data_IF_791405446442
#
_entry.id   IF_791405446442
#
_cell.length_a   1.000
_cell.length_b   1.000
_cell.length_c   1.000
_cell.angle_alpha   90.00
_cell.angle_beta   90.00
_cell.angle_gamma   90.00
#
_symmetry.space_group_name_H-M   'P 1'
#
loop_
_entity.id
_entity.type
_entity.pdbx_description
1 polymer ?
#
# COMPACT_ATOMS: atom_id res chain seq x y z
N UNK A 1 -63.93 30.67 0.50
CA UNK A 1 -63.68 31.04 -0.99
C UNK A 1 -62.32 30.50 -0.66
N UNK A 2 -61.71 29.48 -1.32
CA UNK A 2 -60.21 29.12 -1.74
C UNK A 2 -59.34 28.68 -0.68
N UNK A 3 -59.65 27.41 -0.02
CA UNK A 3 -59.09 26.31 -0.72
C UNK A 3 -57.76 25.97 -2.00
N UNK A 4 -56.39 25.60 -1.15
CA UNK A 4 -55.84 24.97 -1.93
C UNK A 4 -54.48 25.27 -1.03
N UNK A 5 -54.46 23.62 -0.61
CA UNK A 5 -53.48 22.85 -0.19
C UNK A 5 -52.64 22.09 -0.93
N UNK A 6 -51.66 22.79 -1.21
CA UNK A 6 -50.28 21.85 -2.32
C UNK A 6 -49.79 20.79 -1.61
N UNK A 7 -49.88 19.41 -1.86
CA UNK A 7 -48.96 18.36 -0.97
C UNK A 7 -48.38 18.14 -2.14
N UNK A 8 -46.72 18.52 -1.84
CA UNK A 8 -45.72 18.15 -2.50
C UNK A 8 -45.32 16.76 -1.62
N UNK A 9 -45.49 15.85 -2.20
CA UNK A 9 -45.15 14.82 -2.51
C UNK A 9 -43.44 14.40 -2.31
N UNK A 10 -42.96 14.84 -1.75
CA UNK A 10 -40.98 14.57 -1.82
C UNK A 10 -41.12 13.09 -1.93
N UNK A 11 -41.21 12.38 -3.00
CA UNK A 11 -40.12 11.44 -3.48
C UNK A 11 -38.57 11.20 -2.81
N UNK A 12 -38.51 10.57 -1.22
CA UNK A 12 -37.44 10.71 -0.23
C UNK A 12 -36.75 9.25 -1.72
N UNK A 13 -36.17 9.47 -2.37
CA UNK A 13 -35.28 8.39 -2.63
C UNK A 13 -34.12 8.85 -1.81
N UNK A 14 -34.06 7.86 -0.52
CA UNK A 14 -33.06 8.42 0.18
C UNK A 14 -32.13 6.99 -0.60
N UNK A 15 -31.01 7.73 -1.33
CA UNK A 15 -29.85 6.75 -1.56
C UNK A 15 -29.22 6.41 -0.26
N UNK A 16 -29.32 5.40 0.16
CA UNK A 16 -28.61 4.67 1.34
C UNK A 16 -27.14 4.73 0.85
N UNK A 17 -26.03 5.82 0.75
CA UNK A 17 -24.88 5.04 0.26
C UNK A 17 -24.75 4.45 2.23
N UNK A 18 -24.74 3.09 1.67
CA UNK A 18 -23.95 2.44 2.67
C UNK A 18 -22.58 3.41 3.13
N UNK A 19 -22.37 3.41 3.66
CA UNK A 19 -20.76 3.83 4.49
C UNK A 19 -20.07 2.59 4.35
N UNK A 20 -19.23 2.11 2.91
CA UNK A 20 -18.47 1.38 2.88
C UNK A 20 -18.02 1.42 3.59
N UNK A 21 -17.16 1.30 4.35
CA UNK A 21 -15.66 2.08 4.94
C UNK A 21 -14.68 1.42 4.16
N UNK A 22 -14.09 2.34 3.79
CA UNK A 22 -12.53 2.15 2.53
C UNK A 22 -11.88 1.16 3.31
N UNK A 23 -11.22 0.70 2.70
CA UNK A 23 -9.93 -0.09 3.25
C UNK A 23 -8.44 0.99 3.46
N UNK A 24 -8.75 0.27 5.11
CA UNK A 24 -7.47 0.93 5.47
C UNK A 24 -5.95 0.20 5.58
N UNK A 25 -5.44 0.59 4.92
CA UNK A 25 -4.18 -0.09 4.82
C UNK A 25 -3.06 0.53 5.45
N UNK A 26 -1.97 -0.51 5.97
CA UNK A 26 -0.99 -0.16 6.57
C UNK A 26 0.35 -0.61 5.88
N UNK A 27 1.58 0.18 6.21
CA UNK A 27 2.83 -1.05 5.05
C UNK A 27 2.69 -2.33 5.40
N UNK A 28 3.29 -2.83 4.44
CA UNK A 28 2.59 -4.50 4.49
C UNK A 28 1.77 -4.82 3.59
N UNK A 29 0.32 -4.08 3.40
CA UNK A 29 -0.88 -4.04 2.83
C UNK A 29 -0.55 -3.96 1.41
N UNK A 30 0.60 -3.32 0.69
CA UNK A 30 0.91 -2.75 -0.68
C UNK A 30 1.98 -3.35 -1.02
N UNK A 31 2.21 -3.44 -2.22
CA UNK A 31 3.25 -3.64 -2.84
C UNK A 31 3.31 -3.53 -4.56
N UNK A 32 4.75 -2.87 -4.33
CA UNK A 32 4.83 -3.04 -6.01
C UNK A 32 5.46 -4.49 -7.00
N UNK A 33 4.95 -4.83 -7.73
CA UNK A 33 5.60 -5.96 -8.72
C UNK A 33 5.91 -5.69 -10.13
N UNK A 34 6.06 -4.88 -10.42
CA UNK A 34 6.20 -4.25 -11.64
C UNK A 34 6.14 -2.82 -12.07
N UNK A 35 7.35 -2.25 -13.00
CA UNK A 35 7.28 -0.85 -12.97
C UNK A 35 7.76 -1.45 -14.64
N UNK A 36 7.08 -0.07 -16.03
CA UNK A 36 7.53 0.07 -16.83
C UNK A 36 7.45 1.25 -17.40
N UNK A 37 8.34 2.18 -17.40
CA UNK A 37 8.36 3.46 -18.11
C UNK A 37 8.32 3.42 -19.59
N UNK A 38 7.27 4.60 -20.20
CA UNK A 38 7.29 4.68 -21.53
C UNK A 38 6.50 3.74 -22.41
N UNK A 39 5.65 2.69 -21.83
CA UNK A 39 4.86 1.53 -22.53
C UNK A 39 4.10 2.14 -23.47
N UNK A 40 3.95 2.77 -23.61
CA UNK A 40 3.46 3.51 -24.69
C UNK A 40 1.97 4.61 -24.25
N UNK A 41 1.11 4.86 -25.41
CA UNK A 41 -0.10 5.63 -25.23
C UNK A 41 -0.41 6.50 -26.30
N UNK A 42 -1.31 7.53 -25.76
CA UNK A 42 -1.97 8.31 -27.14
C UNK A 42 -0.80 9.09 -27.89
N UNK A 43 0.15 8.53 -27.61
CA UNK A 43 1.55 9.33 -28.74
C UNK A 43 2.10 8.08 -29.59
N UNK A 44 2.66 6.91 -29.46
CA UNK A 44 3.48 5.47 -29.94
C UNK A 44 3.53 4.83 -28.44
N UNK A 45 3.80 3.74 -28.92
CA UNK A 45 4.01 2.33 -28.48
C UNK A 45 5.36 2.37 -28.53
N UNK A 46 5.57 1.95 -27.34
CA UNK A 46 7.51 1.15 -27.34
C UNK A 46 8.48 2.00 -28.36
N UNK A 47 8.40 3.75 -28.24
CA UNK A 47 9.62 4.35 -29.05
C UNK A 47 10.93 3.78 -28.60
N UNK A 48 11.41 3.37 -29.72
CA UNK A 48 12.72 3.21 -29.75
C UNK A 48 13.61 4.84 -29.79
N UNK A 49 13.40 5.55 -29.75
CA UNK A 49 13.17 6.87 -30.73
C UNK A 49 13.63 8.07 -29.56
N UNK A 50 13.92 7.64 -28.47
CA UNK A 50 14.35 8.20 -27.55
C UNK A 50 13.54 9.76 -27.36
N UNK A 51 12.30 9.84 -27.45
CA UNK A 51 11.26 10.47 -27.33
C UNK A 51 10.35 10.31 -26.30
N UNK A 52 10.46 10.65 -24.96
CA UNK A 52 9.63 10.13 -24.13
C UNK A 52 8.36 10.65 -24.00
N UNK A 53 7.34 10.07 -25.17
CA UNK A 53 5.82 10.44 -24.95
C UNK A 53 5.24 9.06 -24.23
N UNK A 54 5.06 8.24 -24.23
CA UNK A 54 4.75 6.77 -23.54
C UNK A 54 4.49 7.03 -22.25
N UNK A 55 3.01 6.51 -21.71
CA UNK A 55 2.55 6.40 -20.84
C UNK A 55 3.65 5.35 -19.50
N UNK A 56 3.99 5.69 -18.64
CA UNK A 56 4.78 4.55 -17.29
C UNK A 56 3.62 3.98 -16.72
N UNK A 57 3.80 2.56 -16.53
CA UNK A 57 2.73 1.63 -16.34
C UNK A 57 3.36 1.30 -14.76
N UNK A 58 2.70 1.17 -13.54
CA UNK A 58 2.99 0.30 -12.20
C UNK A 58 1.46 -0.65 -11.70
N UNK A 59 2.43 -1.92 -11.64
CA UNK A 59 1.40 -2.50 -11.19
C UNK A 59 2.14 -3.43 -9.95
N UNK A 60 0.94 -3.27 -8.74
CA UNK A 60 1.11 -3.19 -7.79
C UNK A 60 -0.26 -3.93 -6.85
N UNK A 61 0.43 -4.61 -5.89
CA UNK A 61 -1.02 -6.00 -5.33
C UNK A 61 -1.37 -5.26 -4.15
N UNK A 62 -2.67 -5.71 -3.82
CA UNK A 62 -2.97 -5.62 -2.04
C UNK A 62 -3.09 -6.61 -1.25
N UNK A 63 -2.78 -6.94 -0.57
CA UNK A 63 -3.36 -8.24 0.34
C UNK A 63 -4.13 -7.77 1.20
N UNK A 64 -4.86 -6.42 1.68
CA UNK A 64 -6.32 -6.47 1.93
C UNK A 64 -7.14 -6.62 0.44
N UNK A 65 -8.49 -6.52 0.99
CA UNK A 65 -9.53 -6.74 0.09
C UNK A 65 -9.65 -4.65 -0.23
N UNK A 66 -9.38 -3.99 -1.45
CA UNK A 66 -9.75 -3.08 -2.11
C UNK A 66 -11.59 -2.60 -1.85
N UNK A 67 -12.41 -2.29 -1.36
CA UNK A 67 -13.19 -1.78 -1.44
C UNK A 67 -14.33 -0.43 -1.64
N UNK A 68 -15.23 -0.60 -2.49
CA UNK A 68 -15.22 0.52 -3.55
C UNK A 68 -15.63 2.41 -1.92
N UNK A 69 -14.62 2.80 -2.63
CA UNK A 69 -14.66 4.48 -1.98
C UNK A 69 -13.21 4.31 -1.29
N UNK A 70 -12.39 3.20 -1.70
CA UNK A 70 -10.93 3.16 -0.95
C UNK A 70 -10.25 4.17 -2.08
N UNK A 71 -9.05 4.81 -0.84
CA UNK A 71 -8.70 5.81 -1.65
C UNK A 71 -7.05 5.67 -1.63
N UNK A 72 -6.22 5.48 -2.77
CA UNK A 72 -4.99 5.43 -2.88
C UNK A 72 -4.05 6.51 -3.35
N UNK A 73 -2.81 7.24 -3.02
CA UNK A 73 -2.09 8.33 -3.06
C UNK A 73 -0.99 7.58 -4.20
N UNK A 74 -0.42 8.30 -4.61
CA UNK A 74 1.12 8.11 -5.33
C UNK A 74 1.71 9.16 -5.69
N UNK A 75 3.20 8.96 -5.65
CA UNK A 75 3.97 10.07 -5.96
C UNK A 75 5.32 9.50 -6.11
N UNK A 76 5.85 10.18 -7.02
CA UNK A 76 7.42 10.25 -7.60
C UNK A 76 8.51 11.60 -6.79
N UNK A 77 7.80 11.88 -5.87
CA UNK A 77 8.58 13.24 -5.43
C UNK A 77 8.97 12.81 -4.56
N UNK A 78 10.14 12.95 -4.37
CA UNK A 78 11.79 12.33 -3.83
C UNK A 78 11.33 12.98 -2.23
N UNK A 79 11.52 11.82 -1.10
CA UNK A 79 11.95 11.98 0.38
C UNK A 79 12.87 12.41 0.44
N UNK A 80 13.00 13.36 1.49
CA UNK A 80 13.98 14.21 1.86
C UNK A 80 15.56 14.45 -0.02
N UNK A 81 14.72 14.39 -0.63
CA UNK A 81 15.24 15.30 -1.52
C UNK A 81 16.83 15.93 -2.12
N UNK A 82 16.27 16.98 -0.95
CA UNK A 82 17.22 18.43 -0.57
C UNK A 82 16.71 18.62 1.17
N UNK A 83 15.75 18.44 1.03
CA UNK A 83 15.35 19.37 2.51
C UNK A 83 15.31 17.72 3.83
N UNK A 84 15.71 17.88 4.65
CA UNK A 84 15.20 17.27 5.70
C UNK A 84 13.96 16.60 6.00
N UNK A 85 13.16 15.69 6.32
CA UNK A 85 11.99 15.60 6.69
C UNK A 85 11.12 16.07 5.63
N UNK A 86 11.35 16.36 4.64
CA UNK A 86 10.28 16.92 3.59
C UNK A 86 10.27 16.57 2.07
N UNK A 87 9.07 16.44 1.52
CA UNK A 87 9.18 16.16 0.33
C UNK A 87 9.61 16.63 -1.34
N UNK A 88 9.95 16.47 -2.03
CA UNK A 88 9.75 17.55 -3.14
C UNK A 88 8.76 17.58 -3.62
N UNK A 89 8.67 18.95 -4.27
CA UNK A 89 7.19 19.39 -4.70
C UNK A 89 7.01 19.93 -6.26
N UNK A 90 7.85 19.04 -6.73
CA UNK A 90 8.56 19.66 -8.48
C UNK A 90 8.09 18.27 -9.24
N UNK A 91 7.56 17.33 -9.19
CA UNK A 91 7.09 15.98 -9.78
C UNK A 91 5.66 15.72 -9.41
N UNK A 92 4.90 14.75 -9.48
CA UNK A 92 3.03 14.17 -9.65
C UNK A 92 3.12 13.92 -7.79
N UNK A 93 1.83 14.68 -8.09
CA UNK A 93 0.97 13.83 -6.47
C UNK A 93 -0.03 13.55 -7.32
N UNK A 94 -0.72 11.88 -7.29
CA UNK A 94 -1.86 11.81 -7.66
C UNK A 94 -2.70 10.84 -6.97
N UNK A 95 -4.27 10.78 -6.67
CA UNK A 95 -4.96 10.39 -5.76
C UNK A 95 -6.12 9.51 -6.41
N UNK A 96 -5.90 8.34 -6.71
CA UNK A 96 -6.85 7.46 -6.99
C UNK A 96 -7.86 6.48 -6.21
N UNK A 97 -9.06 6.67 -6.50
CA UNK A 97 -10.19 6.42 -5.91
C UNK A 97 -11.23 5.56 -6.59
N UNK A 98 -11.30 4.21 -5.68
CA UNK A 98 -12.23 3.10 -6.34
C UNK A 98 -13.79 3.96 -6.27
N UNK A 99 -14.09 3.54 -7.45
CA UNK A 99 -15.60 3.57 -8.10
C UNK A 99 -16.06 2.40 -8.52
N UNK A 100 -15.86 1.33 -8.93
CA UNK A 100 -16.11 0.40 -8.98
C UNK A 100 -16.38 -0.89 -7.58
N UNK A 101 -16.36 -1.89 -7.93
CA UNK A 101 -16.88 -3.14 -7.12
C UNK A 101 -15.48 -3.32 -6.23
N UNK A 102 -15.86 -4.22 -5.20
CA UNK A 102 -14.54 -4.84 -4.22
C UNK A 102 -13.46 -5.59 -5.37
N UNK A 103 -12.58 -4.84 -5.09
CA UNK A 103 -11.37 -5.96 -5.70
C UNK A 103 -10.85 -6.75 -4.73
N UNK A 104 -10.77 -8.39 -4.63
CA UNK A 104 -10.27 -9.07 -3.93
C UNK A 104 -8.82 -9.05 -3.35
N UNK A 105 -8.37 -9.38 -2.46
CA UNK A 105 -6.85 -9.37 -2.09
C UNK A 105 -6.07 -10.23 -2.76
N UNK A 106 -4.70 -9.92 -3.35
CA UNK A 106 -4.06 -10.66 -4.45
C UNK A 106 -4.23 -10.22 -5.55
N UNK A 107 -5.51 -9.78 -6.26
CA UNK A 107 -5.39 -9.27 -7.38
C UNK A 107 -4.46 -7.99 -7.82
N UNK A 108 -3.75 -8.19 -9.32
CA UNK A 108 -2.92 -7.07 -9.81
C UNK A 108 -3.51 -5.70 -10.35
N UNK A 109 -3.38 -4.76 -9.74
CA UNK A 109 -4.03 -3.52 -10.13
C UNK A 109 -3.30 -2.92 -10.60
N UNK A 110 -2.97 -2.12 -12.36
CA UNK A 110 -2.46 -1.59 -12.88
C UNK A 110 -2.54 -0.39 -13.43
N UNK A 111 -1.93 0.58 -12.95
CA UNK A 111 -2.35 1.84 -13.42
C UNK A 111 -1.04 2.43 -14.37
N UNK A 112 -1.92 3.26 -15.83
CA UNK A 112 -0.73 3.67 -16.94
C UNK A 112 -0.95 5.54 -16.12
N UNK A 113 0.58 5.89 -15.88
CA UNK A 113 0.36 7.94 -15.76
C UNK A 113 1.04 7.90 -17.05
N UNK A 114 0.47 9.18 -17.78
CA UNK A 114 0.69 9.65 -18.94
C UNK A 114 1.98 11.22 -18.17
N UNK A 115 2.82 11.17 -19.49
CA UNK A 115 3.56 12.12 -19.24
C UNK A 115 3.03 13.76 -19.05
N UNK A 116 1.74 13.95 -18.57
CA UNK A 116 1.21 14.87 -18.83
C UNK A 116 0.35 14.94 -17.45
N UNK A 117 -0.39 16.40 -16.86
CA UNK A 117 -1.29 16.07 -15.46
C UNK A 117 -2.55 15.52 -15.89
N UNK A 118 -2.39 15.01 -16.86
CA UNK A 118 -4.18 14.32 -16.90
C UNK A 118 -4.42 13.43 -18.07
N UNK A 119 -5.35 12.34 -17.91
CA UNK A 119 -5.48 11.46 -18.63
C UNK A 119 -5.25 9.70 -17.99
N UNK A 120 -4.82 9.94 -16.86
CA UNK A 120 -4.68 8.76 -16.21
C UNK A 120 -5.38 7.63 -16.07
N UNK A 121 -4.83 6.12 -16.34
CA UNK A 121 -5.89 5.33 -16.63
C UNK A 121 -5.65 4.22 -15.68
N UNK A 122 -6.66 3.38 -15.53
CA UNK A 122 -6.80 2.19 -14.29
C UNK A 122 -6.88 0.80 -15.96
N UNK A 123 -6.05 0.32 -15.79
CA UNK A 123 -6.07 -1.03 -16.62
C UNK A 123 -6.39 -2.25 -16.60
N UNK A 124 -5.98 -2.58 -14.93
CA UNK A 124 -6.58 -3.85 -14.70
C UNK A 124 -6.83 -3.90 -13.19
N UNK A 125 -7.99 -4.83 -12.40
CA UNK A 125 -8.51 -4.97 -13.15
C UNK A 125 -9.43 -5.01 -13.73
N UNK A 126 -9.71 -3.65 -13.64
CA UNK A 126 -10.95 -2.91 -14.46
C UNK A 126 -10.64 -1.36 -14.51
N UNK A 127 -11.55 -0.73 -15.67
CA UNK A 127 -11.21 0.95 -15.45
C UNK A 127 -12.18 1.47 -14.16
N UNK A 128 -12.65 1.52 -13.70
CA UNK A 128 -13.57 1.77 -12.74
C UNK A 128 -12.90 2.50 -11.51
N UNK A 129 -11.54 2.95 -11.47
CA UNK A 129 -10.60 4.28 -10.53
C UNK A 129 -11.64 5.55 -11.10
N UNK A 130 -11.49 6.52 -10.19
CA UNK A 130 -10.92 7.95 -10.50
C UNK A 130 -9.71 8.54 -10.02
N UNK A 131 -9.35 9.69 -11.12
CA UNK A 131 -8.10 9.96 -10.72
C UNK A 131 -8.14 11.47 -10.42
N UNK A 132 -7.24 11.91 -9.55
CA UNK A 132 -7.26 13.25 -9.01
C UNK A 132 -6.00 13.93 -8.88
N UNK A 133 -5.37 14.84 -9.73
CA UNK A 133 -3.96 15.09 -9.64
C UNK A 133 -3.81 16.50 -7.97
N UNK A 134 -3.22 16.10 -7.36
CA UNK A 134 -2.99 17.18 -5.65
C UNK A 134 -1.68 18.15 -6.25
N UNK A 135 -0.75 17.05 -6.86
CA UNK A 135 0.70 17.59 -7.15
C UNK A 135 1.05 18.78 -8.40
N UNK A 136 1.47 19.54 -8.25
CA UNK A 136 1.32 20.50 -9.48
C UNK A 136 2.45 20.01 -11.03
N UNK A 137 2.79 18.61 -10.82
CA UNK A 137 3.52 18.18 -12.15
C UNK A 137 2.61 16.25 -12.45
N UNK A 138 3.16 15.86 -13.69
CA UNK A 138 2.48 14.79 -13.89
C UNK A 138 3.45 13.80 -13.17
N UNK A 139 2.98 12.50 -12.57
CA UNK A 139 3.54 11.84 -11.52
C UNK A 139 4.21 10.73 -13.28
N UNK A 140 5.55 10.46 -13.06
CA UNK A 140 6.56 9.95 -14.04
C UNK A 140 7.57 9.44 -14.41
N UNK A 141 8.36 8.45 -14.46
CA UNK A 141 9.30 7.78 -14.29
C UNK A 141 10.26 8.36 -15.38
N UNK A 142 11.56 8.74 -15.09
CA UNK A 142 12.69 8.94 -15.93
C UNK A 142 13.27 7.79 -16.12
N UNK A 143 13.98 8.26 -17.22
CA UNK A 143 14.83 6.93 -18.09
C UNK A 143 16.00 6.38 -17.10
N UNK A 144 16.51 7.32 -16.13
CA UNK A 144 17.50 7.33 -15.55
C UNK A 144 17.23 7.08 -14.13
N UNK A 145 16.41 6.31 -13.76
CA UNK A 145 15.56 6.20 -12.41
C UNK A 145 15.10 6.71 -11.55
N UNK A 146 13.87 6.39 -10.85
CA UNK A 146 12.80 7.39 -10.05
C UNK A 146 12.41 6.01 -9.04
N UNK A 147 11.85 7.24 -8.23
CA UNK A 147 11.04 6.29 -6.84
C UNK A 147 9.86 6.57 -6.84
N UNK A 148 9.19 5.44 -6.65
CA UNK A 148 7.77 5.82 -6.13
C UNK A 148 7.32 5.52 -4.45
N UNK A 149 6.35 6.28 -4.33
CA UNK A 149 5.67 5.57 -2.88
C UNK A 149 4.68 5.73 -3.29
N UNK A 150 4.09 4.49 -2.58
CA UNK A 150 2.25 4.94 -2.31
C UNK A 150 2.07 5.00 -1.31
N UNK A 151 0.56 5.86 -0.50
CA UNK A 151 0.74 6.50 0.58
C UNK A 151 -1.15 6.30 0.63
N UNK A 152 -1.51 6.53 1.92
CA UNK A 152 -3.50 6.44 2.12
C UNK A 152 -3.61 7.21 3.09
N UNK A 153 -4.53 8.06 3.07
CA UNK A 153 -4.78 8.55 4.33
C UNK A 153 -5.02 10.15 4.96
N UNK A 154 -3.79 10.61 4.19
CA UNK A 154 -3.24 11.68 4.56
C UNK A 154 -3.51 13.15 3.30
N UNK A 155 -3.34 14.16 3.73
CA UNK A 155 -3.26 15.45 3.10
C UNK A 155 -2.01 15.89 2.72
N UNK A 156 -1.73 15.98 1.46
CA UNK A 156 -0.37 16.37 0.65
C UNK A 156 -0.84 17.96 0.85
N UNK A 157 0.22 18.50 1.76
CA UNK A 157 0.72 20.00 1.37
C UNK A 157 1.70 20.46 -0.15
N UNK A 158 1.82 20.86 -1.08
CA UNK A 158 2.07 21.01 -2.07
C UNK A 158 3.28 22.12 -1.41
N UNK A 159 3.38 22.47 -0.53
CA UNK A 159 4.69 23.86 -0.32
C UNK A 159 4.73 24.83 -1.09
N UNK A 160 6.16 25.54 -0.88
CA UNK A 160 6.38 26.76 -1.49
C UNK A 160 6.29 26.52 -3.35
N UNK A 161 5.14 26.77 -3.94
CA UNK A 161 5.36 26.37 -5.76
C UNK A 161 6.28 27.76 -5.92
N UNK A 162 6.82 28.06 -6.90
CA UNK A 162 7.88 28.58 -7.91
C UNK A 162 6.95 28.36 -9.05
N UNK A 163 6.12 29.36 -9.64
CA UNK A 163 5.97 29.58 -11.29
C UNK A 163 4.90 27.88 -11.43
N UNK A 164 5.20 27.35 -12.48
CA UNK A 164 4.29 26.29 -12.77
C UNK A 164 4.82 25.32 -12.58
N UNK A 165 6.11 24.70 -11.61
CA UNK A 165 6.70 23.44 -12.47
C UNK A 165 7.97 23.07 -11.64
N UNK A 166 8.15 24.65 -10.79
CA UNK A 166 9.82 24.32 -9.47
C UNK A 166 8.82 24.53 -8.40
N UNK A 167 9.86 24.14 -6.84
CA UNK A 167 8.98 24.73 -5.54
C UNK A 167 10.64 24.09 -5.07
N UNK A 168 10.60 24.90 -3.16
CA UNK A 168 11.69 25.29 -2.77
C UNK A 168 11.68 23.54 -2.09
N UNK A 169 11.49 22.40 -2.70
CA UNK A 169 11.79 20.97 -2.20
C UNK A 169 10.91 20.71 -0.66
N UNK A 170 9.86 21.19 -0.61
CA UNK A 170 9.52 21.60 0.53
C UNK A 170 8.01 21.03 0.81
N UNK A 171 7.51 19.91 0.36
CA UNK A 171 6.15 19.43 0.23
C UNK A 171 5.84 18.66 1.68
N UNK A 172 4.90 18.37 2.29
CA UNK A 172 4.53 17.70 3.30
C UNK A 172 3.49 16.34 2.72
N UNK A 173 3.17 15.34 3.68
CA UNK A 173 2.45 14.75 3.62
C UNK A 173 1.63 14.50 5.14
N UNK A 174 0.45 14.78 5.95
CA UNK A 174 0.37 14.73 7.00
C UNK A 174 -0.99 13.94 7.58
N UNK A 175 -1.11 13.00 8.64
CA UNK A 175 -2.16 12.20 9.28
C UNK A 175 -2.47 10.87 8.10
N UNK A 176 -1.41 10.76 7.06
CA UNK A 176 -1.21 9.76 6.34
C UNK A 176 -0.61 8.29 7.01
N UNK A 177 -0.55 7.48 5.75
CA UNK A 177 0.51 6.45 5.62
C UNK A 177 1.33 6.24 4.69
N UNK A 178 2.85 6.06 4.77
CA UNK A 178 3.40 5.48 3.19
C UNK A 178 3.21 3.92 3.51
N UNK A 179 2.78 3.86 2.58
CA UNK A 179 2.33 2.34 2.85
C UNK A 179 3.51 1.11 1.90
N UNK A 180 4.21 2.07 0.73
CA UNK A 180 5.68 0.91 0.14
C UNK A 180 6.54 1.97 -0.46
N UNK A 181 7.90 2.14 -1.05
CA UNK A 181 8.75 2.57 -1.45
C UNK A 181 9.35 1.78 -2.60
N UNK A 182 8.93 2.14 -3.50
CA UNK A 182 9.75 1.52 -5.24
C UNK A 182 10.93 2.44 -5.52
N UNK A 183 12.15 2.13 -5.87
CA UNK A 183 12.81 2.29 -6.53
C UNK A 183 13.70 1.97 -8.01
N UNK A 184 13.47 2.51 -9.05
CA UNK A 184 14.46 1.43 -10.29
C UNK A 184 15.61 1.76 -10.29
N UNK A 185 16.39 2.85 -9.01
CA UNK A 185 17.75 2.27 -8.90
C UNK A 185 17.88 1.80 -8.15
N UNK A 186 19.22 0.78 -7.81
CA UNK A 186 19.68 0.21 -6.60
C UNK A 186 19.85 0.76 -5.33
N UNK A 187 19.79 2.18 -5.43
CA UNK A 187 20.07 2.79 -4.12
C UNK A 187 19.17 3.89 -3.62
N UNK A 188 19.27 4.01 -2.47
CA UNK A 188 18.27 5.50 -1.99
C UNK A 188 19.16 6.78 -1.41
N UNK A 189 19.09 7.77 -2.04
CA UNK A 189 19.81 8.80 -1.86
C UNK A 189 19.02 10.10 -1.12
N UNK A 190 19.22 10.55 -0.26
CA UNK A 190 18.67 11.32 0.40
C UNK A 190 19.61 12.82 0.22
N UNK A 191 19.16 13.83 0.13
CA UNK A 191 19.78 15.33 0.18
C UNK A 191 20.55 15.77 -1.18
N UNK A 192 20.44 14.82 -2.32
CA UNK A 192 20.60 14.65 -3.80
C UNK A 192 19.64 15.63 -4.73
N UNK A 193 19.87 17.04 -5.27
CA UNK A 193 19.19 18.29 -6.02
C UNK A 193 18.88 17.43 -7.53
N UNK A 194 18.69 16.28 -7.62
CA UNK A 194 17.86 15.60 -8.57
C UNK A 194 16.79 14.78 -8.07
N UNK A 195 15.58 14.85 -9.30
CA UNK A 195 14.63 14.50 -9.31
C UNK A 195 14.26 12.97 -9.33
N UNK A 196 15.82 12.19 -9.82
CA UNK A 196 15.96 10.68 -9.93
C UNK A 196 16.36 10.40 -8.81
N UNK A 197 16.20 11.12 -7.57
CA UNK A 197 16.79 10.71 -6.50
C UNK A 197 15.87 10.86 -4.64
N UNK A 198 15.82 10.49 -4.36
CA UNK A 198 15.28 9.92 -3.37
C UNK A 198 15.98 9.29 -1.92
N UNK A 199 15.43 9.89 -0.88
CA UNK A 199 15.99 8.87 0.45
C UNK A 199 14.67 8.09 0.86
N UNK A 200 15.10 6.79 1.40
CA UNK A 200 14.16 5.74 1.86
C UNK A 200 13.58 6.38 2.77
N UNK A 201 11.85 6.38 2.54
CA UNK A 201 11.20 6.94 4.24
C UNK A 201 11.08 6.41 5.07
N UNK A 202 11.38 6.93 6.42
CA UNK A 202 11.56 5.82 7.30
C UNK A 202 10.43 5.00 8.25
N UNK A 203 9.11 5.29 7.58
CA UNK A 203 7.74 4.05 7.50
C UNK A 203 8.00 3.04 6.82
N UNK A 204 8.49 2.92 5.87
CA UNK A 204 8.78 1.85 4.70
C UNK A 204 9.85 0.93 5.17
N UNK A 205 11.13 1.55 6.52
CA UNK A 205 11.91 0.67 6.56
C UNK A 205 11.36 -0.25 7.50
N UNK A 206 12.27 -1.60 8.01
CA UNK A 206 13.36 -2.11 6.61
C UNK A 206 12.60 -2.79 5.24
N UNK A 207 11.27 -2.82 5.73
CA UNK A 207 10.73 -4.40 4.98
C UNK A 207 9.63 -3.65 3.50
N UNK A 208 8.96 -2.53 3.48
CA UNK A 208 8.12 -2.36 2.36
C UNK A 208 8.79 -1.41 1.19
N UNK A 209 9.20 -1.69 0.96
CA UNK A 209 10.35 -0.94 0.07
C UNK A 209 10.94 -1.82 -0.79
N UNK A 210 11.47 -1.58 -2.04
CA UNK A 210 12.11 -2.66 -3.19
C UNK A 210 12.75 -1.70 -4.16
N UNK A 211 14.05 -2.01 -4.51
CA UNK A 211 14.93 -1.38 -5.22
C UNK A 211 15.95 -2.40 -6.16
N UNK A 212 15.30 -3.27 -7.57
CA UNK A 212 14.96 -4.30 -7.74
C UNK A 212 16.55 -4.98 -8.61
N UNK A 213 17.65 -4.15 -8.96
CA UNK A 213 18.48 -3.94 -9.97
C UNK A 213 19.75 -3.79 -9.56
N UNK A 214 20.75 -4.22 -9.83
CA UNK A 214 22.23 -3.42 -10.04
C UNK A 214 22.86 -2.48 -10.60
N UNK A 215 21.91 -1.61 -10.89
CA UNK A 215 21.75 -0.76 -11.57
C UNK A 215 20.37 0.29 -11.81
N UNK A 216 20.10 0.89 -12.83
CA UNK A 216 18.87 1.84 -13.56
C UNK A 216 18.42 0.87 -14.51
N UNK A 217 16.61 0.37 -14.36
CA UNK A 217 16.24 -0.21 -15.49
C UNK A 217 14.92 0.93 -15.69
N UNK A 218 13.90 0.69 -16.80
CA UNK A 218 12.82 1.80 -17.17
C UNK A 218 11.85 0.15 -16.61
N UNK A 219 12.20 -0.83 -17.24
CA UNK A 219 11.41 -1.96 -17.37
C UNK A 219 12.10 -3.35 -16.38
N UNK A 220 11.00 -3.10 -15.19
CA UNK A 220 11.47 -4.15 -14.09
C UNK A 220 10.30 -5.11 -13.67
N UNK A 221 10.32 -6.59 -13.48
CA UNK A 221 8.66 -7.04 -13.09
C UNK A 221 9.39 -8.01 -11.97
N UNK A 222 8.39 -8.01 -11.07
CA UNK A 222 8.57 -9.66 -10.12
C UNK A 222 8.72 -11.11 -11.29
N UNK A 223 9.79 -12.04 -11.02
CA UNK A 223 9.89 -13.02 -11.71
C UNK A 223 9.88 -14.33 -11.11
N UNK A 224 10.31 -13.91 -9.52
CA UNK A 224 9.96 -15.34 -8.48
C UNK A 224 9.18 -16.02 -8.41
N UNK A 225 8.97 -16.99 -7.77
CA UNK A 225 8.17 -17.68 -7.35
C UNK A 225 6.55 -17.39 -6.97
N UNK A 226 5.31 -17.83 -7.69
CA UNK A 226 3.75 -17.53 -7.51
C UNK A 226 3.40 -18.63 -6.45
N UNK A 227 3.92 -19.96 -6.47
CA UNK A 227 3.47 -20.24 -5.62
C UNK A 227 2.71 -19.46 -4.38
N UNK A 228 1.28 -20.48 -3.88
CA UNK A 228 1.00 -19.85 -2.25
C UNK A 228 1.87 -19.49 -1.29
N UNK A 229 1.21 -18.47 -0.66
CA UNK A 229 2.27 -18.32 0.41
C UNK A 229 1.47 -17.23 1.56
N UNK A 230 1.80 -17.07 2.83
CA UNK A 230 1.68 -15.79 3.52
C UNK A 230 2.08 -14.52 3.16
N UNK A 231 1.42 -13.34 3.73
CA UNK A 231 1.59 -12.33 3.43
C UNK A 231 2.91 -11.55 3.77
N UNK A 232 3.55 -12.14 5.16
CA UNK A 232 5.08 -12.08 4.95
C UNK A 232 6.34 -12.81 4.15
N UNK A 233 5.55 -13.95 3.83
CA UNK A 233 6.70 -14.70 2.49
C UNK A 233 6.32 -14.16 1.31
N UNK A 234 5.50 -13.45 0.80
CA UNK A 234 4.91 -12.61 0.18
C UNK A 234 5.59 -11.17 -0.06
N UNK A 235 5.99 -10.51 1.27
CA UNK A 235 6.86 -9.39 1.20
C UNK A 235 8.25 -9.47 1.53
N UNK A 236 8.93 -10.83 2.02
CA UNK A 236 10.21 -11.01 1.55
C UNK A 236 10.63 -11.80 0.40
N UNK A 237 9.90 -12.84 -0.04
CA UNK A 237 9.87 -13.01 -1.94
C UNK A 237 10.12 -11.60 -2.84
N UNK A 238 8.92 -10.22 -2.65
CA UNK A 238 9.35 -9.38 -3.06
C UNK A 238 10.71 -8.42 -2.92
N UNK A 239 10.69 -8.61 -1.62
CA UNK A 239 11.66 -7.84 -1.04
C UNK A 239 13.18 -8.35 -1.04
N UNK A 240 13.37 -9.52 -2.18
CA UNK A 240 14.78 -10.16 -2.38
C UNK A 240 14.94 -9.97 -3.72
N UNK A 241 15.86 -9.19 -4.30
CA UNK A 241 16.36 -8.74 -5.87
C UNK A 241 16.49 -9.78 -6.75
N UNK A 242 16.87 -10.27 -6.12
CA UNK A 242 16.80 -12.12 -7.24
C UNK A 242 15.71 -12.75 -7.72
N UNK A 243 14.64 -12.36 -6.88
CA UNK A 243 13.13 -12.20 -7.44
C UNK A 243 12.75 -11.48 -9.00
N UNK A 244 13.58 -10.24 -9.15
CA UNK A 244 12.86 -9.55 -10.30
C UNK A 244 13.79 -9.89 -11.61
N UNK A 245 13.40 -9.52 -12.56
CA UNK A 245 13.95 -9.34 -14.10
C UNK A 245 13.94 -7.66 -14.59
N UNK A 246 14.77 -7.99 -15.15
CA UNK A 246 14.87 -6.02 -16.05
C UNK A 246 14.98 -6.74 -17.54
N UNK A 247 14.14 -5.75 -17.92
CA UNK A 247 13.85 -5.81 -19.30
C UNK A 247 14.65 -4.78 -20.23
N UNK A 248 14.94 -5.34 -21.62
CA UNK A 248 15.75 -3.82 -21.85
C UNK A 248 14.79 -3.03 -22.80
N UNK A 249 13.64 -3.25 -22.73
CA UNK A 249 12.27 -2.61 -23.47
C UNK A 249 10.69 -3.15 -23.31
N UNK A 250 10.16 -2.18 -23.74
CA UNK A 250 8.87 -2.75 -23.23
C UNK A 250 8.43 -4.05 -24.27
N UNK A 251 9.18 -4.17 -25.31
CA UNK A 251 8.33 -5.09 -26.24
C UNK A 251 8.83 -6.35 -25.41
N UNK A 252 9.69 -6.45 -24.80
CA UNK A 252 10.10 -7.31 -23.86
C UNK A 252 9.98 -7.68 -22.21
N UNK A 253 9.24 -6.64 -22.00
CA UNK A 253 8.62 -5.89 -20.49
C UNK A 253 7.58 -7.43 -20.39
N UNK A 254 7.99 -8.05 -19.30
CA UNK A 254 6.91 -9.08 -18.92
C UNK A 254 6.32 -8.34 -17.78
N UNK A 255 4.78 -8.10 -18.36
CA UNK A 255 4.16 -7.77 -17.35
C UNK A 255 3.75 -9.13 -15.77
N UNK A 256 3.52 -8.71 -14.74
CA UNK A 256 3.11 -9.62 -13.33
C UNK A 256 2.13 -10.21 -13.61
N UNK A 257 1.61 -11.30 -13.32
CA UNK A 257 0.21 -12.51 -13.58
C UNK A 257 -0.77 -11.55 -12.94
N UNK A 258 -2.37 -11.52 -13.37
CA UNK A 258 -3.25 -10.75 -13.20
C UNK A 258 -3.47 -10.87 -11.72
N UNK A 259 -2.89 -12.17 -11.03
CA UNK A 259 -3.36 -12.33 -9.43
C UNK A 259 -1.71 -13.01 -8.56
N UNK A 260 -1.55 -12.72 -7.41
CA UNK A 260 -1.07 -13.95 -6.31
C UNK A 260 -1.92 -14.83 -5.60
N UNK A 261 -1.99 -15.88 -5.23
CA UNK A 261 -2.57 -16.63 -3.94
C UNK A 261 -1.51 -16.28 -2.86
N UNK A 262 -2.62 -15.78 -1.81
CA UNK A 262 -2.51 -15.74 -0.53
C UNK A 262 -2.87 -16.42 0.55
N UNK A 263 -1.77 -16.97 1.33
CA UNK A 263 -2.12 -18.07 1.72
C UNK A 263 -2.97 -17.15 3.40
N UNK A 264 -3.50 -17.96 4.44
CA UNK A 264 -3.95 -17.70 5.81
C UNK A 264 -2.91 -16.89 6.91
N UNK A 265 -2.55 -16.33 7.36
CA UNK A 265 -1.63 -15.71 7.97
C UNK A 265 -0.42 -16.90 8.95
N UNK A 266 -2.00 -17.46 9.97
CA UNK A 266 -1.03 -18.44 11.05
C UNK A 266 -1.21 -17.73 11.67
N UNK A 267 -1.45 -16.41 12.14
CA UNK A 267 -1.45 -15.21 13.13
C UNK A 267 -2.41 -14.92 13.45
N UNK A 268 -2.62 -15.42 15.16
CA UNK A 268 -4.20 -14.91 15.37
C UNK A 268 -3.99 -15.12 17.32
N UNK A 269 -5.16 -14.77 17.22
CA UNK A 269 -5.25 -15.05 19.19
C UNK A 269 -6.40 -15.58 19.47
N UNK A 270 -6.36 -16.84 20.39
CA UNK A 270 -7.05 -18.11 20.25
C UNK A 270 -7.71 -18.09 21.64
N UNK A 271 -8.60 -18.61 22.07
CA UNK A 271 -9.25 -18.88 23.87
C UNK A 271 -9.28 -20.24 23.78
N UNK A 272 -8.85 -21.38 25.24
CA UNK A 272 -8.86 -22.82 25.59
C UNK A 272 -10.76 -22.99 26.03
N UNK A 273 -10.89 -22.24 26.93
CA UNK A 273 -12.71 -21.97 27.69
C UNK A 273 -13.75 -21.07 26.49
N UNK A 274 -12.97 -19.87 26.26
CA UNK A 274 -13.67 -19.03 25.66
C UNK A 274 -14.69 -18.12 26.51
N UNK A 275 -15.41 -19.24 27.16
CA UNK A 275 -16.89 -19.09 27.73
C UNK A 275 -16.68 -19.81 28.93
N UNK A 276 -16.98 -18.73 30.38
CA UNK A 276 -17.41 -19.55 31.72
C UNK A 276 -18.28 -18.54 32.71
N UNK A 277 -18.22 -18.74 33.70
CA UNK A 277 -19.08 -17.94 34.70
C UNK A 277 -17.70 -17.15 35.45
N UNK A 278 -18.37 -16.13 35.08
CA UNK A 278 -17.53 -14.96 35.81
C UNK A 278 -17.59 -15.09 37.32
N UNK A 279 -16.02 -14.08 37.83
CA UNK A 279 -14.48 -14.57 37.22
C UNK A 279 -14.25 -15.84 37.03
N UNK A 280 -13.12 -16.36 35.94
CA UNK A 280 -12.83 -17.52 35.92
C UNK A 280 -11.18 -17.33 35.23
N UNK A 281 -10.81 -18.04 35.47
CA UNK A 281 -9.39 -18.05 34.63
C UNK A 281 -9.32 -18.80 32.88
N UNK A 282 -8.77 -18.94 32.10
CA UNK A 282 -8.47 -18.64 31.18
C UNK A 282 -7.05 -18.92 30.29
N UNK A 283 -6.57 -19.66 29.10
CA UNK A 283 -5.41 -19.17 28.62
C UNK A 283 -6.12 -18.25 27.00
N UNK A 284 -4.94 -17.46 26.47
CA UNK A 284 -4.96 -17.26 25.15
C UNK A 284 -3.73 -18.15 24.59
N UNK A 285 -4.40 -18.64 23.46
CA UNK A 285 -3.35 -19.29 22.62
C UNK A 285 -2.81 -18.42 21.28
N UNK A 286 -1.63 -18.05 21.51
CA UNK A 286 -0.82 -17.40 20.22
C UNK A 286 -0.88 -18.20 18.85
N UNK A 287 -1.07 -18.07 18.03
CA UNK A 287 -0.88 -18.76 16.66
C UNK A 287 0.10 -18.05 16.15
N UNK A 288 1.06 -18.69 15.57
CA UNK A 288 2.02 -17.70 15.23
C UNK A 288 2.84 -18.51 13.57
N UNK A 289 3.17 -17.84 12.56
CA UNK A 289 3.90 -19.06 11.94
C UNK A 289 5.52 -19.61 12.33
N UNK A 290 5.42 -21.45 12.21
CA UNK A 290 6.30 -22.04 12.52
C UNK A 290 7.50 -21.56 11.94
N UNK A 291 7.94 -20.35 11.09
CA UNK A 291 9.35 -19.66 10.61
C UNK A 291 9.09 -18.29 10.49
N UNK A 292 10.21 -17.58 10.78
CA UNK A 292 10.44 -16.10 11.04
C UNK A 292 10.94 -15.54 12.38
N UNK A 293 10.12 -16.31 13.31
CA UNK A 293 10.66 -15.72 15.05
C UNK A 293 11.87 -15.95 15.28
N UNK A 294 12.17 -15.25 16.85
CA UNK A 294 11.17 -15.61 17.78
C UNK A 294 10.24 -13.90 16.96
N UNK A 295 8.82 -14.06 17.32
CA UNK A 295 8.41 -12.73 17.27
C UNK A 295 8.28 -11.44 18.09
N UNK A 296 7.69 -10.43 18.04
CA UNK A 296 7.37 -9.47 19.03
C UNK A 296 5.54 -8.93 18.42
N UNK A 297 4.53 -9.30 19.38
CA UNK A 297 3.36 -9.30 19.38
C UNK A 297 2.79 -8.28 20.15
N UNK A 298 2.26 -7.30 19.76
CA UNK A 298 1.32 -6.04 20.32
C UNK A 298 -0.03 -6.93 20.06
N UNK A 299 -1.17 -6.80 21.07
CA UNK A 299 -2.32 -7.75 21.44
C UNK A 299 -3.50 -6.24 22.58
N UNK A 300 -4.22 -6.08 21.89
CA UNK A 300 -5.47 -5.81 22.77
C UNK A 300 -6.32 -5.88 23.86
N UNK A 301 -7.13 -6.17 24.71
CA UNK A 301 -7.77 -6.74 25.54
C UNK A 301 -9.04 -5.69 25.31
N UNK A 302 -9.05 -4.71 24.00
CA UNK A 302 -10.21 -3.53 24.08
C UNK A 302 -10.23 -2.35 25.04
N UNK A 303 -8.54 -2.46 26.09
CA UNK A 303 -8.52 -1.23 26.93
C UNK A 303 -7.38 -0.83 26.87
N UNK A 304 -6.67 -1.72 26.75
CA UNK A 304 -4.69 -1.70 27.02
C UNK A 304 -4.47 -2.17 25.92
N UNK A 305 -2.75 -1.86 25.31
CA UNK A 305 -2.18 -2.59 24.33
C UNK A 305 -0.83 -3.40 25.38
N UNK A 306 -0.95 -4.55 24.78
CA UNK A 306 0.00 -5.49 25.48
C UNK A 306 1.22 -6.10 24.62
N UNK A 307 2.01 -6.45 25.22
CA UNK A 307 3.03 -6.66 24.38
C UNK A 307 3.76 -8.36 24.94
N UNK A 308 4.25 -9.04 24.02
CA UNK A 308 4.88 -10.07 24.28
C UNK A 308 6.37 -10.13 23.35
N UNK A 309 7.13 -10.15 24.13
CA UNK A 309 8.63 -10.47 23.67
C UNK A 309 8.85 -11.51 23.10
N UNK A 310 9.75 -11.83 22.57
CA UNK A 310 10.14 -13.39 21.87
C UNK A 310 8.97 -14.66 22.05
N UNK A 311 8.04 -14.13 21.38
CA UNK A 311 6.91 -14.79 21.33
C UNK A 311 7.40 -16.32 20.43
N UNK A 312 6.93 -17.18 20.81
CA UNK A 312 6.66 -18.66 19.94
C UNK A 312 4.73 -18.91 19.23
N UNK A 313 5.03 -19.29 17.83
CA UNK A 313 3.95 -20.06 17.90
C UNK A 313 3.29 -21.45 18.92
N UNK A 314 2.16 -21.07 19.68
CA UNK A 314 0.98 -22.21 20.32
C UNK A 314 1.77 -21.63 21.47
N UNK A 315 2.52 -20.38 22.38
CA UNK A 315 2.58 -19.87 23.27
C UNK A 315 0.98 -19.74 24.13
N UNK A 316 1.03 -19.66 25.30
CA UNK A 316 0.21 -20.02 26.40
C UNK A 316 -0.05 -18.46 26.81
N UNK A 317 -0.61 -17.58 27.10
CA UNK A 317 -0.80 -16.51 28.29
C UNK A 317 -2.00 -16.45 29.04
N UNK A 318 -1.88 -17.07 30.00
CA UNK A 318 -2.71 -16.95 31.40
C UNK A 318 -3.09 -15.58 31.73
N UNK A 319 -4.80 -15.78 31.40
CA UNK A 319 -5.60 -14.69 31.55
C UNK A 319 -6.52 -14.64 33.18
N UNK A 320 -7.20 -13.56 33.37
CA UNK A 320 -8.22 -13.73 34.12
C UNK A 320 -9.22 -12.62 33.47
N UNK A 321 -10.16 -13.49 33.07
CA UNK A 321 -11.44 -12.39 32.99
C UNK A 321 -12.32 -12.49 33.85
N UNK A 322 -12.90 -11.04 34.44
CA UNK A 322 -13.79 -10.74 35.23
C UNK A 322 -15.44 -9.71 34.70
N UNK A 323 -14.83 -9.78 33.32
CA UNK A 323 -16.32 -8.88 32.31
C UNK A 323 -15.91 -9.56 30.48
N UNK A 324 -16.74 -9.09 30.05
CA UNK A 324 -16.51 -9.36 28.67
C UNK A 324 -15.19 -8.88 28.23
N UNK A 325 -14.09 -9.27 27.48
CA UNK A 325 -12.88 -8.72 27.28
C UNK A 325 -12.73 -9.36 25.26
N UNK A 326 -12.21 -8.25 24.60
CA UNK A 326 -12.23 -8.59 23.14
C UNK A 326 -10.12 -8.53 23.17
N UNK A 327 -9.77 -9.62 22.56
CA UNK A 327 -8.79 -10.18 22.21
C UNK A 327 -7.98 -10.08 20.84
N UNK A 328 -7.44 -8.35 20.18
CA UNK A 328 -7.48 -8.58 18.82
C UNK A 328 -5.79 -8.75 18.97
N UNK A 329 -5.30 -8.97 17.92
CA UNK A 329 -3.71 -8.75 17.72
C UNK A 329 -3.92 -7.29 16.65
N UNK A 330 -2.89 -6.82 17.22
CA UNK A 330 -2.46 -5.27 16.44
C UNK A 330 -1.46 -5.27 15.34
N UNK A 331 -0.27 -5.79 15.90
CA UNK A 331 0.92 -5.76 15.24
C UNK A 331 1.63 -7.39 15.71
N UNK A 332 2.45 -7.91 14.61
CA UNK A 332 3.41 -8.81 14.91
C UNK A 332 4.30 -8.52 13.99
N UNK A 333 5.77 -8.89 14.79
CA UNK A 333 6.87 -8.31 13.78
C UNK A 333 7.83 -9.41 14.00
N UNK A 334 8.48 -9.83 12.42
CA UNK A 334 9.30 -10.91 12.83
C UNK A 334 10.97 -10.49 13.33
N UNK A 335 11.78 -11.79 13.11
CA UNK A 335 12.87 -11.13 13.17
C UNK A 335 13.48 -10.81 12.96
N UNK A 336 13.77 -10.45 11.61
CA UNK A 336 14.00 -9.46 10.92
C UNK A 336 13.37 -7.93 10.74
N UNK A 337 12.55 -7.54 11.84
CA UNK A 337 12.05 -6.51 12.37
C UNK A 337 10.99 -6.12 11.40
N UNK A 338 10.70 -6.77 10.47
CA UNK A 338 9.60 -6.23 10.04
C UNK A 338 7.80 -6.81 10.14
N UNK A 339 7.27 -5.45 10.64
CA UNK A 339 5.89 -5.59 11.40
C UNK A 339 5.20 -6.14 10.23
N UNK A 340 3.85 -6.85 10.98
CA UNK A 340 2.73 -6.94 9.64
C UNK A 340 1.20 -6.65 10.63
N UNK A 341 0.34 -5.44 10.37
CA UNK A 341 -0.68 -5.10 10.82
C UNK A 341 -1.95 -5.70 10.21
N UNK A 342 -2.23 -6.56 9.52
CA UNK A 342 -3.38 -7.26 9.27
C UNK A 342 -3.09 -8.28 8.39
N UNK A 343 -3.96 -8.89 8.06
CA UNK A 343 -4.09 -10.62 7.77
C UNK A 343 -4.05 -11.27 9.06
N UNK A 344 -4.37 -10.75 9.86
CA UNK A 344 -4.60 -11.76 11.48
C UNK A 344 -5.91 -12.58 10.69
N UNK A 345 -5.86 -13.78 11.30
CA UNK A 345 -7.18 -14.68 10.99
C UNK A 345 -8.25 -14.32 11.89
N UNK A 346 -7.87 -14.43 12.96
CA UNK A 346 -9.39 -13.95 14.02
C UNK A 346 -8.66 -13.43 15.28
N UNK A 347 -8.99 -12.38 15.90
CA UNK A 347 -9.30 -12.28 17.47
C UNK A 347 -10.48 -13.25 18.29
N UNK A 348 -10.26 -13.00 19.71
CA UNK A 348 -11.06 -13.94 20.20
C UNK A 348 -11.67 -13.58 21.54
N UNK A 349 -13.42 -13.33 21.79
CA UNK A 349 -13.87 -12.68 22.75
C UNK A 349 -13.81 -13.92 24.06
N UNK A 350 -14.00 -13.40 25.34
CA UNK A 350 -14.19 -13.91 26.18
C UNK A 350 -15.19 -12.96 27.64
N UNK A 351 -15.90 -14.30 27.99
CA UNK A 351 -17.26 -14.04 28.44
C UNK A 351 -17.41 -14.78 30.13
#
# INVERSE_FOLDING_TARGET
MNRILFLLLLVNTLFQFALVGQAILYPGDVAVLGLASNVGGDQGNCTSDGQFQGRDRISFVCFKEITTGSVIDFTDNGWERINPGLWGNTEGFIRAARIGDAIPAGTIITFEFPPTQTGHLAITPDADWEFQLLGTNALNFNDSGDQLYILQGGTWDNGTTIGCCNGEQDAAYTGGRILFGFNSRSEWNAGIDDSQNSGLHPDVTPCFSMAPTNGVTNFTSYSGPFSMATQLEWIARIGNPDNWSAYDDCEQYQDPPSEILIAASGMQLDCQICNSCSPFADTLLVGLPENGGPFIVEYTDGLDTLLLADAENLQEIPVFISQLTNFDLIRVTDINGCPIYSNFENGTSLE
#
